data_IF_338546016451
#
_entry.id   IF_338546016451
#
_cell.length_a   1.000
_cell.length_b   1.000
_cell.length_c   1.000
_cell.angle_alpha   90.00
_cell.angle_beta   90.00
_cell.angle_gamma   90.00
#
_symmetry.space_group_name_H-M   'P 1'
#
loop_
_entity.id
_entity.type
_entity.pdbx_description
1 polymer ?
#
# COMPACT_ATOMS: atom_id res chain seq x y z
N UNK A 1 -28.69 0.09 -15.48
CA UNK A 1 -27.84 0.71 -15.69
C UNK A 1 -27.27 1.34 -17.27
N UNK A 2 -28.49 2.76 -17.83
CA UNK A 2 -28.51 3.18 -18.74
C UNK A 2 -27.03 3.25 -19.42
N UNK A 3 -27.38 3.13 -20.56
CA UNK A 3 -26.31 2.93 -21.85
C UNK A 3 -25.10 4.54 -22.02
N UNK A 4 -25.34 5.33 -21.35
CA UNK A 4 -24.92 7.07 -21.25
C UNK A 4 -23.98 6.62 -19.87
N UNK A 5 -24.03 6.10 -18.75
CA UNK A 5 -23.44 6.11 -17.50
C UNK A 5 -22.30 5.00 -17.54
N UNK A 6 -22.79 3.61 -18.49
CA UNK A 6 -21.47 2.95 -18.91
C UNK A 6 -20.27 3.47 -19.70
N UNK A 7 -20.80 4.38 -20.28
CA UNK A 7 -19.74 4.89 -21.52
C UNK A 7 -19.14 6.25 -21.00
N UNK A 8 -19.63 6.53 -19.99
CA UNK A 8 -18.92 7.35 -18.73
C UNK A 8 -17.75 6.78 -17.43
N UNK A 9 -18.07 6.06 -17.06
CA UNK A 9 -17.51 4.89 -16.82
C UNK A 9 -16.03 4.44 -17.62
N UNK A 10 -16.50 3.75 -18.54
CA UNK A 10 -15.21 3.61 -19.71
C UNK A 10 -14.33 4.91 -19.81
N UNK A 11 -14.80 5.42 -19.82
CA UNK A 11 -14.05 6.98 -20.42
C UNK A 11 -13.23 7.78 -19.04
N UNK A 12 -13.82 7.36 -17.99
CA UNK A 12 -13.07 7.79 -16.96
C UNK A 12 -11.78 6.98 -16.20
N UNK A 13 -12.27 5.49 -16.59
CA UNK A 13 -11.06 4.49 -16.42
C UNK A 13 -10.03 4.88 -17.25
N UNK A 14 -10.24 4.73 -18.84
CA UNK A 14 -9.62 5.11 -19.74
C UNK A 14 -8.55 6.51 -19.29
N UNK A 15 -8.89 7.43 -19.13
CA UNK A 15 -8.28 8.83 -18.63
C UNK A 15 -7.18 8.49 -16.98
N UNK A 16 -7.82 7.80 -16.29
CA UNK A 16 -7.17 7.55 -15.28
C UNK A 16 -5.94 5.87 -15.51
N UNK A 17 -6.10 5.51 -16.71
CA UNK A 17 -5.60 4.44 -16.76
C UNK A 17 -4.21 5.16 -17.73
N UNK A 18 -4.52 5.89 -18.77
CA UNK A 18 -3.58 6.51 -19.59
C UNK A 18 -2.69 7.54 -18.62
N UNK A 19 -3.32 8.18 -17.71
CA UNK A 19 -2.41 9.07 -16.95
C UNK A 19 -1.28 8.42 -16.04
N UNK A 20 -2.00 7.28 -15.18
CA UNK A 20 -0.96 6.05 -14.55
C UNK A 20 -0.14 5.77 -15.27
N UNK A 21 -0.33 5.55 -16.61
CA UNK A 21 0.96 4.88 -17.62
C UNK A 21 1.70 5.90 -17.53
N UNK A 22 0.89 7.18 -17.99
CA UNK A 22 1.87 8.29 -18.70
C UNK A 22 2.77 8.37 -17.35
N UNK A 23 2.51 8.82 -15.54
CA UNK A 23 3.13 8.93 -14.91
C UNK A 23 4.39 7.66 -14.51
N UNK A 24 3.69 6.63 -14.94
CA UNK A 24 4.94 5.68 -14.52
C UNK A 24 6.59 5.96 -15.98
N UNK A 25 5.80 5.94 -16.85
CA UNK A 25 6.71 6.30 -17.61
C UNK A 25 7.52 7.77 -17.76
N UNK A 26 6.98 8.68 -17.27
CA UNK A 26 7.47 10.18 -17.20
C UNK A 26 8.55 9.45 -15.47
N UNK A 27 7.88 9.29 -14.37
CA UNK A 27 8.91 8.84 -13.53
C UNK A 27 9.87 8.14 -13.91
N UNK A 28 9.95 7.37 -14.64
CA UNK A 28 10.96 6.80 -14.78
C UNK A 28 12.25 7.31 -15.93
N UNK A 29 11.53 7.90 -16.30
CA UNK A 29 12.83 8.78 -17.08
C UNK A 29 13.32 10.15 -16.80
N UNK A 30 12.74 10.33 -15.43
CA UNK A 30 13.10 11.46 -14.55
C UNK A 30 13.68 11.09 -13.49
N UNK A 31 13.90 9.73 -13.20
CA UNK A 31 14.80 9.57 -11.81
C UNK A 31 15.52 8.35 -11.83
N UNK A 32 16.68 8.53 -11.01
CA UNK A 32 17.73 6.90 -11.89
C UNK A 32 17.54 6.46 -10.03
N UNK A 33 17.71 5.05 -10.45
CA UNK A 33 17.78 4.16 -9.62
C UNK A 33 19.04 3.98 -8.89
N UNK A 34 20.01 5.14 -8.07
CA UNK A 34 21.34 4.44 -7.45
C UNK A 34 20.66 3.86 -6.52
N UNK A 35 20.16 3.28 -6.02
CA UNK A 35 20.22 2.31 -4.55
C UNK A 35 19.41 1.34 -4.74
N UNK A 36 19.17 0.65 -5.96
CA UNK A 36 18.36 -0.28 -6.61
C UNK A 36 19.86 -1.51 -5.93
N UNK A 37 20.72 -1.62 -5.47
CA UNK A 37 21.16 -2.59 -5.21
C UNK A 37 20.76 -3.02 -3.69
N UNK A 38 20.23 -1.91 -2.94
CA UNK A 38 19.30 -2.71 -1.74
C UNK A 38 18.47 -3.29 -1.77
N UNK A 39 18.53 -4.41 -2.18
CA UNK A 39 17.42 -5.29 -1.92
C UNK A 39 17.04 -5.91 -1.13
N UNK A 40 17.48 -5.53 -0.38
CA UNK A 40 17.41 -6.67 1.00
C UNK A 40 16.03 -7.39 1.25
N UNK A 41 15.14 -6.79 0.61
CA UNK A 41 13.88 -7.09 1.15
C UNK A 41 13.42 -8.06 0.38
N UNK A 42 13.49 -7.84 -0.77
CA UNK A 42 13.46 -9.34 -2.46
C UNK A 42 14.41 -10.16 -1.73
N UNK A 43 15.78 -10.08 -1.17
CA UNK A 43 16.84 -11.12 -0.73
C UNK A 43 15.77 -11.97 0.35
N UNK A 44 15.56 -11.55 1.33
CA UNK A 44 14.45 -12.05 2.37
C UNK A 44 13.32 -12.89 1.47
N UNK A 45 12.54 -12.25 0.93
CA UNK A 45 11.22 -12.85 0.57
C UNK A 45 11.90 -14.00 -0.43
N UNK A 46 13.15 -13.73 -1.32
CA UNK A 46 13.82 -15.40 -1.30
C UNK A 46 14.11 -16.56 -0.66
N UNK A 47 14.66 -15.92 0.27
CA UNK A 47 15.24 -16.60 1.87
C UNK A 47 13.55 -17.12 2.18
N UNK A 48 12.28 -16.67 1.90
CA UNK A 48 11.10 -16.86 2.93
C UNK A 48 10.41 -18.21 1.96
N UNK A 49 10.85 -18.18 0.80
CA UNK A 49 10.42 -19.27 -0.28
C UNK A 49 11.02 -20.54 -0.10
N UNK A 50 12.31 -20.47 0.34
CA UNK A 50 12.93 -21.58 0.32
C UNK A 50 13.42 -21.94 2.02
N UNK A 51 11.89 -21.33 2.81
CA UNK A 51 11.50 -21.76 4.08
C UNK A 51 12.84 -21.00 5.10
N UNK A 52 13.47 -20.50 4.79
CA UNK A 52 14.64 -19.18 5.89
C UNK A 52 13.80 -18.16 6.10
N UNK A 53 14.08 -17.80 7.15
CA UNK A 53 13.32 -16.73 8.09
C UNK A 53 14.78 -15.23 7.25
N UNK A 54 15.75 -15.61 7.19
CA UNK A 54 17.03 -14.54 7.38
C UNK A 54 17.94 -15.30 6.65
N UNK A 55 18.30 -14.92 6.04
CA UNK A 55 20.28 -15.21 5.36
C UNK A 55 21.39 -15.62 6.16
N UNK A 56 21.70 -16.91 5.85
CA UNK A 56 22.69 -17.43 6.32
C UNK A 56 24.00 -16.82 5.91
N UNK A 57 24.72 -16.07 4.90
CA UNK A 57 25.73 -15.55 4.21
C UNK A 57 25.39 -14.85 4.67
N UNK A 58 26.94 -13.53 5.39
CA UNK A 58 27.07 -12.24 5.74
C UNK A 58 26.52 -11.36 4.39
N UNK A 59 25.61 -10.78 4.37
CA UNK A 59 25.54 -9.48 3.10
C UNK A 59 26.65 -8.42 3.29
N UNK A 60 26.62 -7.98 1.95
CA UNK A 60 27.72 -7.35 1.83
C UNK A 60 27.93 -5.99 2.70
N UNK A 61 29.07 -5.87 2.81
CA UNK A 61 29.43 -4.73 3.88
C UNK A 61 28.56 -3.05 3.77
N UNK A 62 28.12 -2.73 2.91
CA UNK A 62 27.34 -1.55 2.60
C UNK A 62 25.82 -2.16 2.70
N UNK A 63 25.58 -3.11 3.03
CA UNK A 63 23.98 -3.61 3.54
C UNK A 63 24.36 -3.10 4.85
N UNK A 64 23.78 -2.44 5.67
CA UNK A 64 23.69 -2.28 7.11
C UNK A 64 22.80 -2.27 7.48
N UNK A 65 21.21 -2.67 7.20
CA UNK A 65 19.84 -2.85 7.30
C UNK A 65 19.87 -4.26 7.84
N UNK A 66 20.74 -5.28 7.74
CA UNK A 66 20.46 -6.31 8.27
C UNK A 66 21.09 -6.99 9.80
N UNK A 67 20.24 -7.30 10.46
CA UNK A 67 20.46 -7.50 11.90
C UNK A 67 21.28 -8.75 11.91
N UNK A 68 22.59 -8.61 12.30
CA UNK A 68 23.32 -10.36 12.81
C UNK A 68 22.33 -10.73 14.15
N UNK A 69 22.04 -11.92 14.22
CA UNK A 69 21.18 -12.79 15.24
C UNK A 69 21.46 -13.65 15.81
N UNK A 70 22.40 -14.47 16.30
CA UNK A 70 22.78 -16.11 16.80
C UNK A 70 23.79 -15.94 15.00
N UNK A 71 23.30 -16.75 14.20
CA UNK A 71 23.88 -17.73 12.99
C UNK A 71 23.55 -16.94 11.56
N UNK A 72 22.29 -16.01 11.62
CA UNK A 72 21.62 -15.83 10.45
C UNK A 72 21.77 -14.26 10.39
N UNK A 73 21.33 -13.69 9.58
CA UNK A 73 21.07 -12.10 9.09
C UNK A 73 19.63 -12.00 8.91
N UNK A 74 18.84 -10.92 9.85
CA UNK A 74 17.19 -10.40 9.49
C UNK A 74 16.96 -9.44 9.08
N UNK A 75 16.09 -9.07 8.71
CA UNK A 75 15.84 -7.68 8.37
C UNK A 75 14.88 -6.82 9.00
N UNK A 76 15.73 -5.76 9.35
CA UNK A 76 14.70 -4.63 10.37
C UNK A 76 13.56 -4.75 9.79
N UNK A 77 12.76 -4.81 8.49
CA UNK A 77 11.30 -4.82 7.97
C UNK A 77 10.36 -5.62 8.48
N UNK A 78 9.05 -5.21 8.98
CA UNK A 78 7.94 -6.02 9.36
C UNK A 78 7.72 -6.77 8.32
N UNK A 79 6.91 -8.39 8.44
CA UNK A 79 6.44 -9.29 7.27
C UNK A 79 6.07 -8.57 6.11
N UNK A 80 5.56 -7.81 6.81
CA UNK A 80 4.67 -7.25 5.52
C UNK A 80 5.15 -6.54 4.20
N UNK A 81 6.46 -6.20 4.28
CA UNK A 81 7.23 -5.72 3.38
C UNK A 81 7.93 -6.87 3.07
N UNK A 82 8.16 -8.17 3.87
CA UNK A 82 8.82 -9.31 3.18
C UNK A 82 7.63 -9.90 2.08
N UNK A 83 6.24 -9.70 2.59
CA UNK A 83 5.30 -10.74 1.61
C UNK A 83 4.99 -9.76 0.60
N UNK A 84 5.54 -8.46 0.50
CA UNK A 84 4.75 -7.27 -0.55
C UNK A 84 5.92 -7.87 -1.91
N UNK A 85 7.19 -7.81 -0.86
CA UNK A 85 8.28 -8.40 -2.54
C UNK A 85 7.95 -9.65 -2.84
N UNK A 86 7.29 -10.91 -2.50
CA UNK A 86 6.80 -12.57 -3.07
C UNK A 86 6.71 -12.44 -4.17
N UNK A 87 5.87 -11.50 -4.65
CA UNK A 87 6.06 -11.48 -6.08
C UNK A 87 7.06 -11.58 -7.20
N UNK A 88 8.19 -10.46 -6.73
CA UNK A 88 9.76 -10.54 -7.45
C UNK A 88 10.05 -11.69 -6.79
N UNK A 89 10.00 -11.85 -5.98
CA UNK A 89 11.25 -13.68 -5.85
C UNK A 89 10.59 -14.36 -6.26
N UNK A 90 9.50 -14.83 -6.29
CA UNK A 90 8.81 -15.62 -7.47
C UNK A 90 9.01 -15.71 -8.92
N UNK A 91 9.37 -14.31 -9.22
CA UNK A 91 9.79 -14.30 -10.90
C UNK A 91 11.60 -14.05 -10.58
N UNK A 92 12.43 -14.11 -9.78
CA UNK A 92 13.91 -14.20 -9.40
C UNK A 92 13.40 -15.81 -9.64
N UNK A 93 12.96 -16.86 -9.16
CA UNK A 93 13.20 -17.91 -8.53
C UNK A 93 12.72 -18.90 -10.07
N UNK A 94 11.99 -18.37 -11.19
CA UNK A 94 11.95 -18.72 -12.36
C UNK A 94 12.65 -18.66 -13.23
N UNK A 95 13.49 -17.67 -12.96
CA UNK A 95 14.72 -17.05 -13.92
C UNK A 95 14.08 -16.16 -14.88
N UNK A 96 12.64 -15.54 -14.62
CA UNK A 96 11.86 -14.37 -15.35
C UNK A 96 12.80 -13.36 -15.27
N UNK A 97 13.47 -12.79 -14.01
CA UNK A 97 14.17 -11.69 -13.63
C UNK A 97 15.35 -12.30 -12.96
N UNK A 98 16.45 -12.12 -13.89
CA UNK A 98 17.83 -11.94 -12.99
C UNK A 98 18.42 -11.08 -11.94
N UNK A 99 17.73 -9.95 -12.16
CA UNK A 99 18.27 -8.74 -11.56
C UNK A 99 16.88 -7.90 -10.39
N UNK A 100 17.03 -7.48 -9.68
CA UNK A 100 15.92 -6.43 -8.55
C UNK A 100 15.31 -5.26 -9.58
N UNK A 101 14.29 -5.34 -9.57
CA UNK A 101 13.84 -4.70 -10.90
C UNK A 101 13.09 -3.30 -9.88
N UNK A 102 14.23 -2.57 -9.31
CA UNK A 102 13.93 -1.53 -8.28
C UNK A 102 13.76 -0.13 -9.32
N UNK A 103 14.17 0.06 -10.18
CA UNK A 103 13.62 1.16 -10.91
C UNK A 103 12.32 1.38 -11.79
N UNK A 104 12.08 0.16 -12.47
CA UNK A 104 10.78 -0.24 -12.83
C UNK A 104 10.03 -0.51 -12.02
N UNK A 105 10.15 -0.99 -10.72
CA UNK A 105 9.02 -1.46 -9.66
C UNK A 105 8.70 -0.14 -9.05
N UNK A 106 9.81 1.03 -8.77
CA UNK A 106 9.49 2.50 -8.50
C UNK A 106 8.20 3.17 -9.28
N UNK A 107 8.54 2.87 -10.89
CA UNK A 107 7.46 3.94 -11.73
C UNK A 107 6.09 2.90 -11.37
N UNK A 108 6.44 1.56 -11.31
CA UNK A 108 4.81 1.31 -11.44
C UNK A 108 4.40 1.42 -10.24
N UNK A 109 4.84 1.66 -9.28
CA UNK A 109 3.88 2.05 -8.30
C UNK A 109 3.63 3.46 -8.33
N UNK A 110 4.41 4.36 -8.88
CA UNK A 110 3.97 6.00 -8.66
C UNK A 110 3.05 5.85 -9.23
N UNK A 111 3.23 4.93 -11.06
CA UNK A 111 1.57 5.02 -11.97
C UNK A 111 0.67 4.57 -11.05
N UNK A 112 0.63 3.85 -10.50
CA UNK A 112 -0.46 2.96 -9.74
C UNK A 112 -1.08 4.01 -8.57
N UNK A 113 -0.29 4.81 -7.60
CA UNK A 113 -0.06 6.02 -6.68
C UNK A 113 -1.47 6.90 -7.77
N UNK A 114 -0.37 7.00 -8.84
CA UNK A 114 -1.39 8.59 -9.85
C UNK A 114 -2.86 8.04 -10.11
N UNK A 115 -3.18 6.52 -10.38
CA UNK A 115 -4.44 5.91 -10.70
C UNK A 115 -5.11 6.14 -9.66
N UNK A 116 -4.52 5.96 -8.27
CA UNK A 116 -5.71 5.81 -7.01
C UNK A 116 -5.65 7.00 -6.76
N UNK A 117 -4.71 8.32 -6.75
CA UNK A 117 -5.22 9.80 -6.13
C UNK A 117 -6.10 10.20 -7.51
N UNK A 118 -6.28 9.84 -8.31
CA UNK A 118 -6.97 10.41 -9.66
C UNK A 118 -8.20 9.61 -9.37
N UNK A 119 -8.68 8.38 -9.21
CA UNK A 119 -9.57 7.97 -8.13
C UNK A 119 -10.33 8.70 -6.76
N UNK A 120 -9.26 8.70 -6.11
CA UNK A 120 -9.63 8.94 -4.80
C UNK A 120 -10.11 10.66 -4.76
N UNK A 121 -9.72 11.47 -5.84
CA UNK A 121 -10.09 12.57 -5.94
C UNK A 121 -11.62 13.15 -6.13
N UNK A 122 -12.54 11.52 -6.38
CA UNK A 122 -14.11 11.90 -6.01
C UNK A 122 -14.49 11.84 -5.38
N UNK A 123 -13.80 11.76 -4.49
CA UNK A 123 -14.25 11.94 -2.98
C UNK A 123 -14.58 13.24 -2.34
N UNK A 124 -14.18 14.23 -3.27
CA UNK A 124 -14.20 15.33 -2.53
C UNK A 124 -15.49 15.92 -3.46
N UNK A 125 -16.64 15.29 -3.41
CA UNK A 125 -17.78 15.88 -4.05
C UNK A 125 -17.97 15.82 -5.98
N UNK A 126 -19.19 16.08 -6.10
CA UNK A 126 -19.75 16.52 -7.04
C UNK A 126 -18.80 17.39 -8.47
N UNK A 127 -18.00 18.34 -7.97
CA UNK A 127 -17.15 19.14 -9.11
C UNK A 127 -15.52 18.03 -9.27
N UNK A 128 -15.62 17.29 -8.42
CA UNK A 128 -14.45 16.59 -9.09
C UNK A 128 -14.77 15.13 -9.95
N UNK A 129 -16.11 14.82 -9.66
CA UNK A 129 -16.98 13.51 -10.37
C UNK A 129 -17.23 13.71 -11.95
N UNK A 130 -17.30 14.78 -12.18
CA UNK A 130 -17.03 15.51 -13.94
C UNK A 130 -16.01 15.64 -14.82
N UNK A 131 -15.83 14.93 -15.83
CA UNK A 131 -14.57 15.37 -16.94
C UNK A 131 -14.30 16.54 -17.32
N UNK A 132 -15.37 17.36 -17.57
CA UNK A 132 -15.52 18.83 -18.01
C UNK A 132 -14.46 19.52 -17.68
N UNK A 133 -13.66 20.31 -18.54
CA UNK A 133 -13.07 21.56 -18.98
C UNK A 133 -11.94 21.33 -17.46
N UNK A 134 -12.37 22.75 -16.96
CA UNK A 134 -11.18 22.98 -15.21
C UNK A 134 -11.43 22.26 -14.65
N UNK A 135 -12.54 21.46 -14.24
CA UNK A 135 -12.46 20.00 -13.18
C UNK A 135 -11.63 18.80 -13.54
N UNK A 136 -11.14 18.65 -15.11
CA UNK A 136 -10.43 17.23 -15.02
C UNK A 136 -9.17 17.72 -15.24
N UNK A 137 -8.61 19.41 -15.30
CA UNK A 137 -7.43 19.66 -15.11
C UNK A 137 -6.66 19.70 -13.31
N UNK A 138 -7.88 20.25 -12.63
CA UNK A 138 -7.61 20.09 -11.37
C UNK A 138 -7.47 18.57 -10.62
N UNK A 139 -8.10 17.66 -11.16
CA UNK A 139 -8.10 15.88 -10.78
C UNK A 139 -7.16 15.58 -11.64
N UNK A 140 -6.45 15.86 -12.34
CA UNK A 140 -5.36 15.56 -13.06
C UNK A 140 -3.98 16.14 -12.09
N UNK A 141 -4.36 17.58 -11.77
CA UNK A 141 -3.18 18.27 -10.72
C UNK A 141 -2.94 17.50 -9.65
N UNK A 142 -4.49 17.28 -8.83
CA UNK A 142 -4.13 16.76 -7.58
C UNK A 142 -3.66 15.33 -7.55
N UNK A 143 -3.90 14.50 -8.65
CA UNK A 143 -3.45 12.94 -8.94
C UNK A 143 -1.90 12.77 -9.24
N UNK A 144 -1.33 13.80 -9.58
CA UNK A 144 0.15 14.42 -10.06
C UNK A 144 0.54 14.45 -8.80
N UNK A 145 0.30 15.40 -8.39
CA UNK A 145 0.57 16.32 -7.28
C UNK A 145 1.37 15.93 -6.17
N UNK A 146 1.12 14.58 -5.20
CA UNK A 146 1.61 14.10 -4.52
C UNK A 146 2.61 12.62 -4.71
N UNK A 147 3.08 12.70 -6.17
CA UNK A 147 4.17 11.62 -6.58
C UNK A 147 4.98 12.88 -7.44
N UNK A 148 5.02 14.08 -7.77
CA UNK A 148 6.13 14.82 -8.60
C UNK A 148 5.92 15.96 -7.84
N UNK A 149 5.27 16.52 -7.24
CA UNK A 149 5.26 17.33 -6.08
C UNK A 149 5.89 17.82 -4.61
N UNK A 150 6.33 16.12 -4.67
CA UNK A 150 6.17 16.27 -3.00
C UNK A 150 8.20 15.45 -3.21
N UNK A 151 8.40 15.28 -1.95
CA UNK A 151 9.64 14.28 -2.37
C UNK A 151 9.38 13.06 -2.42
N UNK A 152 8.24 12.20 -2.79
CA UNK A 152 7.88 11.47 -3.18
C UNK A 152 9.09 10.63 -4.22
N UNK A 153 8.63 11.94 -5.26
CA UNK A 153 9.72 11.97 -6.89
C UNK A 153 11.37 11.27 -6.40
N UNK A 154 11.95 12.23 -5.34
CA UNK A 154 12.83 11.84 -5.46
C UNK A 154 13.14 10.61 -4.62
N UNK A 155 12.59 10.29 -3.91
CA UNK A 155 13.10 9.18 -2.46
C UNK A 155 12.54 7.81 -3.23
N UNK A 156 11.28 7.99 -4.02
CA UNK A 156 10.92 6.87 -4.76
C UNK A 156 11.77 6.46 -5.67
N UNK A 157 12.23 7.78 -6.38
CA UNK A 157 13.36 7.36 -7.19
C UNK A 157 14.74 6.92 -7.49
N UNK A 158 15.13 6.52 -5.80
CA UNK A 158 16.21 5.99 -6.01
C UNK A 158 16.26 4.53 -6.10
N UNK A 159 15.37 3.55 -5.55
CA UNK A 159 14.85 2.34 -5.75
C UNK A 159 14.86 1.44 -4.76
N UNK A 160 15.82 1.75 -4.07
CA UNK A 160 15.62 0.64 -2.58
C UNK A 160 15.07 0.17 -2.25
N UNK A 161 15.53 -1.02 -1.37
CA UNK A 161 14.57 -1.78 -0.92
C UNK A 161 13.39 -0.60 0.11
N UNK A 162 13.81 0.34 1.21
CA UNK A 162 13.36 1.08 2.09
C UNK A 162 12.60 2.27 0.89
N UNK A 163 12.96 2.92 0.12
CA UNK A 163 12.16 3.30 -1.21
C UNK A 163 11.05 2.79 -1.16
N UNK A 164 11.19 1.46 -1.20
CA UNK A 164 10.20 0.75 -2.39
C UNK A 164 8.97 0.43 -1.48
N UNK A 165 9.43 0.27 -0.38
CA UNK A 165 8.89 -0.08 1.15
C UNK A 165 7.76 1.18 1.36
N UNK A 166 8.01 2.31 0.89
CA UNK A 166 8.01 3.41 1.19
C UNK A 166 6.70 3.64 0.01
N UNK A 167 6.99 3.44 -0.79
CA UNK A 167 6.01 3.61 -2.19
C UNK A 167 4.84 2.87 -2.25
N UNK A 168 4.92 1.51 -1.74
CA UNK A 168 4.16 0.53 -1.21
C UNK A 168 2.99 0.93 -0.23
N UNK A 169 3.76 1.42 0.36
CA UNK A 169 3.04 1.81 2.00
C UNK A 169 1.65 3.18 1.08
N UNK A 170 2.46 4.09 0.61
CA UNK A 170 1.06 4.99 -0.12
C UNK A 170 0.54 4.78 -1.26
N UNK A 171 0.91 3.59 -1.86
CA UNK A 171 -0.03 3.18 -2.94
C UNK A 171 -1.08 2.11 -2.08
N UNK A 172 -0.43 1.52 -0.61
CA UNK A 172 -1.94 0.70 -0.48
C UNK A 172 -2.86 1.84 0.41
N UNK A 173 -2.14 2.74 1.19
CA UNK A 173 -3.01 4.19 1.88
C UNK A 173 -4.12 4.96 0.79
N UNK A 174 -3.15 5.17 -0.41
CA UNK A 174 -4.28 6.01 -1.40
C UNK A 174 -5.24 4.81 -1.75
N UNK A 175 -5.29 3.54 -2.33
CA UNK A 175 -6.01 2.47 -2.50
C UNK A 175 -6.86 2.05 -1.43
N UNK A 176 -6.48 1.91 -0.29
CA UNK A 176 -7.66 1.61 0.98
C UNK A 176 -8.71 3.00 1.02
N UNK A 177 -8.06 4.29 1.32
CA UNK A 177 -8.69 5.21 1.33
C UNK A 177 -10.02 5.42 -0.09
N UNK A 178 -9.47 5.31 -1.21
CA UNK A 178 -10.35 5.02 -2.08
C UNK A 178 -11.24 4.14 -2.40
N UNK A 179 -10.97 2.79 -1.69
CA UNK A 179 -11.99 1.70 -1.58
C UNK A 179 -13.11 1.68 -0.28
N UNK A 180 -12.72 2.89 0.71
CA UNK A 180 -13.13 3.08 2.01
C UNK A 180 -14.45 4.44 1.54
N UNK A 181 -13.73 5.49 0.73
CA UNK A 181 -14.24 6.69 0.87
C UNK A 181 -15.25 6.49 -0.73
N UNK A 182 -15.05 6.41 -1.90
CA UNK A 182 -15.46 6.21 -3.00
C UNK A 182 -16.28 5.18 -3.63
N UNK A 183 -15.48 3.80 -3.78
CA UNK A 183 -15.75 2.97 -3.76
C UNK A 183 -16.25 1.35 -2.23
N UNK A 184 -17.28 1.99 -1.41
CA UNK A 184 -16.73 0.88 -0.23
C UNK A 184 -16.78 -0.61 -0.61
N UNK A 185 -15.60 -1.09 -0.16
CA UNK A 185 -15.19 -2.70 -0.36
C UNK A 185 -14.61 -2.71 1.21
N UNK A 186 -15.13 -2.95 2.21
CA UNK A 186 -13.79 -2.97 3.41
C UNK A 186 -13.34 -4.12 3.28
N UNK A 187 -13.44 -4.92 2.62
CA UNK A 187 -12.25 -6.34 2.78
C UNK A 187 -11.07 -5.89 1.98
N UNK A 188 -11.70 -4.65 0.66
CA UNK A 188 -10.71 -4.58 -0.14
C UNK A 188 -9.62 -3.34 0.53
N UNK A 189 -10.45 -2.66 1.01
CA UNK A 189 -10.03 -1.36 1.56
C UNK A 189 -8.88 -2.27 2.85
N UNK A 190 -9.35 -3.28 3.30
CA UNK A 190 -8.27 -3.99 4.97
C UNK A 190 -7.21 -4.11 4.08
N UNK A 191 -7.13 -4.99 2.95
CA UNK A 191 -5.94 -5.49 1.96
C UNK A 191 -5.08 -4.39 1.69
N UNK A 192 -5.57 -3.57 1.37
CA UNK A 192 -4.51 -2.25 1.04
C UNK A 192 -4.31 -1.61 2.46
N UNK A 193 -4.74 -1.39 2.88
CA UNK A 193 -4.85 -1.33 4.73
C UNK A 193 -3.61 -1.99 5.22
N UNK A 194 -3.75 -3.47 4.55
CA UNK A 194 -2.69 -4.36 5.47
C UNK A 194 -1.11 -4.13 4.19
N UNK A 195 -1.47 -3.45 3.36
CA UNK A 195 -0.25 -3.27 1.99
C UNK A 195 0.42 -2.28 2.85
N UNK A 196 -0.12 -1.38 3.50
CA UNK A 196 0.10 0.17 4.14
C UNK A 196 0.89 0.03 5.33
N UNK A 197 0.31 -0.85 6.42
CA UNK A 197 0.61 -0.91 7.31
C UNK A 197 1.63 -1.92 7.38
N UNK A 198 1.45 -2.99 6.71
CA UNK A 198 2.71 -3.99 6.65
C UNK A 198 4.18 -3.65 5.89
N UNK A 199 4.31 -2.36 5.47
CA UNK A 199 5.56 -1.65 5.03
C UNK A 199 6.12 -0.93 5.77
N UNK A 200 5.33 -0.21 6.38
CA UNK A 200 5.46 0.82 7.45
C UNK A 200 4.21 0.53 8.77
N UNK A 201 5.00 0.30 9.54
CA UNK A 201 4.13 -0.13 10.87
C UNK A 201 3.95 1.10 11.65
N UNK A 202 4.00 1.81 11.55
CA UNK A 202 3.66 3.50 12.05
C UNK A 202 2.32 3.91 11.70
N UNK A 203 2.29 3.26 10.11
CA UNK A 203 0.71 3.68 9.86
C UNK A 203 -0.90 2.91 10.17
N UNK A 204 -0.19 1.80 11.15
CA UNK A 204 -1.20 1.44 11.67
C UNK A 204 -2.23 2.70 12.80
N UNK A 205 -1.46 3.71 13.29
CA UNK A 205 -1.96 4.80 13.49
C UNK A 205 -3.24 5.15 13.15
N UNK A 206 -3.43 5.02 11.70
CA UNK A 206 -4.68 5.76 11.02
C UNK A 206 -5.73 4.50 11.09
N UNK A 207 -5.65 3.80 11.40
CA UNK A 207 -6.36 2.76 11.41
C UNK A 207 -7.82 3.04 12.37
N UNK A 208 -7.77 4.17 12.57
CA UNK A 208 -9.38 4.79 13.85
C UNK A 208 -10.11 5.31 12.83
N UNK A 209 -9.04 6.45 12.15
CA UNK A 209 -9.71 7.00 10.89
C UNK A 209 -10.52 6.27 9.71
N UNK A 210 -10.09 4.80 9.43
CA UNK A 210 -10.88 4.45 8.36
C UNK A 210 -12.48 3.31 8.79
N UNK A 211 -11.84 3.47 10.39
CA UNK A 211 -13.28 2.60 11.38
C UNK A 211 -14.29 3.85 11.53
N UNK A 212 -13.46 5.24 11.73
CA UNK A 212 -14.64 6.24 12.18
C UNK A 212 -15.33 6.50 10.34
N UNK A 213 -14.18 6.38 9.26
CA UNK A 213 -15.55 6.97 8.19
C UNK A 213 -16.56 5.16 7.48
N UNK A 214 -15.88 4.14 7.92
CA UNK A 214 -16.81 2.85 8.01
C UNK A 214 -18.07 3.02 8.56
N UNK A 215 -18.09 3.69 10.08
CA UNK A 215 -19.07 4.08 10.63
C UNK A 215 -20.02 5.58 10.98
N UNK A 216 -19.53 6.55 10.26
CA UNK A 216 -20.03 7.31 9.51
C UNK A 216 -20.75 7.29 8.38
N UNK A 217 -20.52 6.23 7.32
CA UNK A 217 -21.14 5.74 6.11
C UNK A 217 -22.17 5.09 6.66
N UNK A 218 -22.42 4.14 7.69
CA UNK A 218 -23.46 3.21 8.03
C UNK A 218 -24.72 3.98 8.58
N UNK A 219 -24.51 5.06 9.31
CA UNK A 219 -25.14 6.04 9.97
C UNK A 219 -25.98 7.05 9.19
N UNK A 220 -25.13 7.47 7.92
CA UNK A 220 -26.15 7.53 7.06
C UNK A 220 -27.03 7.43 5.95
N UNK A 221 -27.53 5.86 5.90
CA UNK A 221 -28.41 5.09 5.74
C UNK A 221 -29.77 4.49 6.68
N UNK A 222 -28.98 5.16 8.06
CA UNK A 222 -30.13 4.91 9.07
C UNK A 222 -30.39 5.76 9.87
N UNK A 223 -31.18 6.87 9.00
CA UNK A 223 -32.42 7.95 9.38
C UNK A 223 -33.36 7.44 10.88
N UNK A 224 -32.91 7.43 11.75
CA UNK A 224 -33.82 7.60 13.04
C UNK A 224 -33.10 7.51 14.20
N UNK A 225 -34.09 8.22 15.21
CA UNK A 225 -34.07 9.17 16.16
C UNK A 225 -33.91 7.79 17.39
N UNK A 226 -32.33 7.89 17.79
CA UNK A 226 -33.11 7.59 19.58
C UNK A 226 -31.17 7.71 20.00
N UNK A 227 -30.97 8.79 20.30
CA UNK A 227 -29.25 8.73 20.62
C UNK A 227 -28.15 8.42 21.96
N UNK A 228 -28.81 7.50 22.67
CA UNK A 228 -28.34 6.47 23.77
C UNK A 228 -28.58 4.79 24.09
N UNK A 229 -29.67 4.19 23.48
CA UNK A 229 -29.64 3.31 23.24
C UNK A 229 -29.03 2.45 22.06
N UNK A 230 -28.89 3.30 21.21
CA UNK A 230 -28.19 3.18 19.83
C UNK A 230 -26.88 2.62 19.21
N UNK A 231 -26.00 2.67 19.99
CA UNK A 231 -24.62 2.57 20.46
C UNK A 231 -24.65 1.07 20.28
N UNK A 232 -24.89 0.18 20.80
CA UNK A 232 -24.78 -1.31 21.18
C UNK A 232 -24.95 -1.81 19.79
N UNK A 233 -26.49 -1.41 18.83
CA UNK A 233 -26.86 -1.91 17.51
C UNK A 233 -26.11 -1.29 16.65
N UNK A 234 -25.24 -0.15 17.13
CA UNK A 234 -24.75 0.28 15.53
C UNK A 234 -23.41 -0.38 15.70
N UNK A 235 -22.95 -0.82 16.78
CA UNK A 235 -21.78 -1.36 16.71
C UNK A 235 -22.19 -3.01 16.25
N UNK A 236 -23.11 -3.63 16.33
CA UNK A 236 -23.52 -4.63 15.83
C UNK A 236 -24.04 -4.52 14.09
N UNK A 237 -24.80 -3.74 13.94
CA UNK A 237 -25.05 -3.38 12.61
C UNK A 237 -23.80 -3.21 11.96
N UNK A 238 -22.42 -2.35 12.28
CA UNK A 238 -21.03 -2.14 11.27
C UNK A 238 -20.06 -3.39 11.54
N UNK A 239 -20.17 -3.99 13.14
CA UNK A 239 -19.55 -4.93 13.23
C UNK A 239 -19.45 -5.86 11.73
N UNK A 240 -20.35 -6.10 11.11
CA UNK A 240 -19.90 -7.05 9.44
C UNK A 240 -18.76 -6.35 8.79
N UNK A 241 -18.74 -4.87 9.02
CA UNK A 241 -17.94 -3.92 7.80
C UNK A 241 -16.76 -4.01 8.91
N UNK A 242 -16.49 -3.74 9.63
CA UNK A 242 -15.80 -3.82 10.49
C UNK A 242 -14.72 -4.97 10.24
N UNK A 243 -15.24 -6.25 10.70
CA UNK A 243 -14.65 -7.41 10.84
C UNK A 243 -14.12 -7.52 9.07
N UNK A 244 -14.92 -7.52 8.54
CA UNK A 244 -14.45 -7.81 6.72
C UNK A 244 -12.89 -6.57 6.48
N UNK A 245 -13.06 -5.53 7.15
CA UNK A 245 -11.97 -4.94 7.07
C UNK A 245 -10.60 -4.96 7.82
N UNK A 246 -11.00 -5.35 8.92
CA UNK A 246 -10.37 -6.08 9.66
C UNK A 246 -9.46 -7.37 9.55
N UNK A 247 -9.92 -8.26 8.73
CA UNK A 247 -9.57 -9.39 8.34
C UNK A 247 -7.87 -9.58 7.83
N UNK A 248 -7.61 -8.99 6.94
CA UNK A 248 -6.11 -9.10 6.40
C UNK A 248 -5.42 -8.17 7.51
N UNK A 249 -5.46 -6.89 7.90
CA UNK A 249 -5.02 -6.07 8.71
C UNK A 249 -4.47 -7.09 9.74
N UNK A 250 -5.55 -7.88 10.40
CA UNK A 250 -5.25 -8.42 11.77
C UNK A 250 -4.79 -9.82 11.67
N UNK A 251 -4.96 -10.85 10.63
CA UNK A 251 -4.16 -11.84 10.10
C UNK A 251 -2.28 -10.89 9.86
N UNK A 252 -2.80 -10.17 9.17
CA UNK A 252 -1.08 -9.28 8.82
C UNK A 252 -0.15 -9.36 10.36
N UNK A 253 -0.86 -8.78 11.03
CA UNK A 253 -0.72 -8.33 12.32
C UNK A 253 -0.29 -9.86 13.12
N UNK A 254 -0.77 -11.12 13.42
CA UNK A 254 -0.52 -11.93 13.95
C UNK A 254 0.61 -12.77 12.95
N UNK A 255 0.73 -12.90 12.31
CA UNK A 255 1.94 -13.50 11.06
C UNK A 255 2.97 -12.45 11.54
N UNK A 256 3.31 -11.44 11.67
CA UNK A 256 4.01 -9.92 11.78
C UNK A 256 4.59 -10.23 13.74
N UNK A 257 3.67 -10.97 14.42
CA UNK A 257 4.33 -11.11 16.18
C UNK A 257 4.84 -12.53 15.64
N UNK A 258 4.49 -13.67 14.89
CA UNK A 258 4.84 -15.21 14.92
C UNK A 258 5.85 -14.91 14.24
N UNK A 259 6.35 -13.91 13.52
CA UNK A 259 7.69 -14.02 12.49
C UNK A 259 8.70 -13.25 13.12
N UNK A 260 8.57 -11.91 14.14
CA UNK A 260 9.32 -11.55 15.03
C UNK A 260 9.85 -12.66 16.20
N UNK A 261 8.90 -13.39 16.83
CA UNK A 261 8.78 -14.55 18.09
C UNK A 261 9.84 -15.37 17.18
N UNK A 262 9.66 -16.02 15.82
CA UNK A 262 10.73 -16.71 15.30
C UNK A 262 11.98 -16.27 14.78
N UNK A 263 12.24 -14.89 14.82
CA UNK A 263 13.55 -14.16 14.77
C UNK A 263 14.45 -13.77 16.08
N UNK A 264 13.53 -13.23 16.77
CA UNK A 264 14.14 -12.70 17.76
C UNK A 264 13.68 -13.53 19.36
N UNK A 265 12.85 -14.27 19.44
CA UNK A 265 12.16 -14.57 20.53
C UNK A 265 11.24 -13.45 21.38
N UNK A 266 10.68 -12.66 20.29
CA UNK A 266 10.10 -11.60 20.98
C UNK A 266 9.22 -11.36 19.68
N UNK A 267 8.23 -10.62 20.01
CA UNK A 267 6.93 -10.53 19.61
C UNK A 267 6.81 -8.86 18.87
N UNK A 268 7.35 -7.96 19.77
CA UNK A 268 7.42 -6.42 19.12
C UNK A 268 9.07 -5.85 19.20
N UNK A 269 10.03 -7.38 19.43
CA UNK A 269 11.06 -6.43 18.80
C UNK A 269 11.31 -6.82 16.98
N UNK A 270 12.04 -6.01 16.77
CA UNK A 270 12.40 -5.71 15.20
C UNK A 270 13.80 -5.46 15.39
N UNK A 271 14.81 -6.36 16.12
CA UNK A 271 16.43 -6.23 16.17
C UNK A 271 17.34 -5.21 16.48
N UNK A 272 16.45 -4.54 17.57
CA UNK A 272 17.21 -2.79 18.64
C UNK A 272 17.43 -3.16 19.65
N UNK A 273 17.84 -4.22 19.81
CA UNK A 273 18.08 -4.12 21.63
C UNK A 273 19.17 -3.54 22.30
#
# INVERSE_FOLDING_TARGET
>A
MMAHERRDTVRQFRIAAGLSLLAAVAFYFSTNATLRDLDYTSQIASALLRGHLGLREKPPDWLNEMIPHQDRYYSAFPLGAVLSMVPIALLQKTGVLHNFPGHALAALIAGCCVYFFFQLAKAFGADYSSLEGSRLVRRILLALFPIFGTWTWCNLGFGGAWQIALGLALLGETAALYFTLVRPSPFIAGAFFALAFGNRTELLITLPVYLYFFWRRSNRSAVSWSRIRGIKRELWENGPMAIRFLSVPATLALLTAAYNFARFHSIFDFGYF
#
